data_IF_036292998492
#
_entry.id   IF_036292998492
#
_cell.length_a   1.000
_cell.length_b   1.000
_cell.length_c   1.000
_cell.angle_alpha   90.00
_cell.angle_beta   90.00
_cell.angle_gamma   90.00
#
_symmetry.space_group_name_H-M   'P 1'
#
loop_
_entity.id
_entity.type
_entity.pdbx_description
1 polymer ?
#
# COMPACT_ATOMS: atom_id res chain seq x y z
N UNK A 1 21.72 13.55 19.63
CA UNK A 1 22.33 12.91 18.04
C UNK A 1 23.60 13.14 18.03
N UNK A 2 24.33 12.05 18.11
CA UNK A 2 26.00 11.65 17.89
C UNK A 2 25.82 10.92 16.56
N UNK A 3 24.85 10.64 15.75
CA UNK A 3 24.75 9.49 14.64
C UNK A 3 25.19 10.09 13.41
N UNK A 4 24.88 11.48 13.82
CA UNK A 4 25.25 12.66 12.50
C UNK A 4 26.18 12.78 11.99
N UNK A 5 27.62 12.08 12.83
CA UNK A 5 28.92 12.08 12.31
C UNK A 5 29.30 10.43 12.20
N UNK A 6 28.56 9.85 12.49
CA UNK A 6 28.36 8.35 11.83
C UNK A 6 28.37 7.97 10.73
N UNK A 7 29.59 7.47 9.47
CA UNK A 7 29.46 6.80 8.57
C UNK A 7 28.31 5.67 7.92
N UNK A 8 28.27 5.09 8.99
CA UNK A 8 27.69 4.04 9.54
C UNK A 8 25.69 4.32 9.30
N UNK A 9 25.90 5.11 10.56
CA UNK A 9 24.01 5.65 10.64
C UNK A 9 23.60 6.40 9.48
N UNK A 10 24.52 6.70 8.73
CA UNK A 10 24.48 7.36 7.36
C UNK A 10 23.97 6.21 6.10
N UNK A 11 24.73 5.45 6.20
CA UNK A 11 23.89 3.91 5.16
C UNK A 11 22.81 3.63 5.78
N UNK A 12 22.47 3.09 7.33
CA UNK A 12 21.39 2.40 7.56
C UNK A 12 20.35 3.53 7.58
N UNK A 13 20.37 4.84 7.55
CA UNK A 13 19.56 5.68 7.66
C UNK A 13 18.66 5.85 5.41
N UNK A 14 19.68 5.76 4.73
CA UNK A 14 19.90 5.78 3.19
C UNK A 14 19.35 4.44 3.21
N UNK A 15 19.34 3.02 3.80
CA UNK A 15 19.14 1.66 3.38
C UNK A 15 17.42 1.98 3.73
N UNK A 16 17.24 2.27 5.26
CA UNK A 16 15.54 2.25 5.62
C UNK A 16 15.20 3.41 5.10
N UNK A 17 15.32 4.55 4.70
CA UNK A 17 15.15 5.43 4.20
C UNK A 17 14.37 4.72 2.49
N UNK A 18 15.32 4.26 1.41
CA UNK A 18 14.95 3.55 0.45
C UNK A 18 14.03 2.48 0.54
N UNK A 19 14.36 1.45 1.50
CA UNK A 19 12.96 0.59 1.46
C UNK A 19 11.83 1.05 2.37
N UNK A 20 11.84 2.30 2.62
CA UNK A 20 10.29 3.10 3.53
C UNK A 20 9.82 3.43 2.06
N UNK A 21 10.60 3.91 1.29
CA UNK A 21 10.42 4.90 -0.16
C UNK A 21 9.90 3.74 -1.17
N UNK A 22 10.67 2.53 -1.18
CA UNK A 22 9.92 1.38 -2.23
C UNK A 22 8.47 0.58 -1.64
N UNK A 23 8.43 0.62 -0.47
CA UNK A 23 7.54 -0.29 0.11
C UNK A 23 6.05 1.34 0.19
N UNK A 24 6.80 2.11 0.14
CA UNK A 24 5.22 3.23 0.40
C UNK A 24 4.52 3.52 -1.30
N UNK A 25 5.43 3.72 -2.01
CA UNK A 25 5.04 3.89 -3.53
C UNK A 25 3.22 3.21 -3.66
N UNK A 26 3.31 1.77 -3.07
CA UNK A 26 2.22 1.21 -3.55
C UNK A 26 1.05 2.02 -2.61
N UNK A 27 0.77 1.98 -1.38
CA UNK A 27 0.54 2.83 -0.04
C UNK A 27 0.09 4.48 -0.88
N UNK A 28 0.64 5.20 -1.61
CA UNK A 28 0.65 6.45 -2.19
C UNK A 28 -0.62 6.23 -3.60
N UNK A 29 -0.12 5.05 -4.60
CA UNK A 29 -1.03 4.62 -5.03
C UNK A 29 -2.61 4.64 -4.84
N UNK A 30 -2.60 3.06 -3.52
CA UNK A 30 -3.78 2.92 -3.12
C UNK A 30 -4.54 4.36 -2.16
N UNK A 31 -3.63 4.79 -1.74
CA UNK A 31 -4.31 6.43 -0.80
C UNK A 31 -4.69 6.97 -1.93
N UNK A 32 -4.42 7.45 -3.49
CA UNK A 32 -4.49 8.19 -4.58
C UNK A 32 -6.12 7.61 -5.13
N UNK A 33 -6.08 5.49 -5.21
CA UNK A 33 -7.55 4.83 -5.64
C UNK A 33 -8.68 5.36 -4.70
N UNK A 34 -8.35 5.45 -3.59
CA UNK A 34 -9.48 5.83 -1.90
C UNK A 34 -9.59 6.94 -1.76
N UNK A 35 -8.54 8.39 -2.32
CA UNK A 35 -8.78 9.70 -2.22
C UNK A 35 -9.69 9.87 -3.53
N UNK A 36 -9.59 9.18 -4.60
CA UNK A 36 -10.49 8.70 -5.99
C UNK A 36 -11.55 8.94 -6.03
N UNK A 37 -12.48 8.60 -4.76
CA UNK A 37 -13.84 8.34 -4.56
C UNK A 37 -14.45 9.49 -4.02
N UNK A 38 -13.66 10.44 -3.43
CA UNK A 38 -14.15 11.96 -2.59
C UNK A 38 -14.60 13.06 -3.80
N UNK A 39 -15.39 13.60 -3.26
CA UNK A 39 -15.18 14.95 -4.38
C UNK A 39 -13.96 15.49 -4.58
N UNK A 40 -13.58 15.90 -6.10
CA UNK A 40 -12.51 16.79 -6.41
C UNK A 40 -11.82 17.53 -5.17
N UNK A 41 -12.57 18.27 -4.44
CA UNK A 41 -12.40 19.35 -3.43
C UNK A 41 -11.37 18.71 -2.69
N UNK A 42 -11.90 17.81 -2.06
CA UNK A 42 -11.60 16.46 -0.58
C UNK A 42 -10.04 15.67 -1.30
N UNK A 43 -10.23 15.15 -2.29
CA UNK A 43 -9.35 14.07 -2.87
C UNK A 43 -7.83 14.89 -2.44
N UNK A 44 -7.04 16.14 -2.65
CA UNK A 44 -5.76 16.29 -2.02
C UNK A 44 -5.74 16.32 -0.62
N UNK A 45 -7.23 16.85 -0.06
CA UNK A 45 -7.10 16.63 1.42
C UNK A 45 -7.02 15.09 2.28
N UNK A 46 -8.02 14.54 0.98
CA UNK A 46 -7.50 13.32 2.28
C UNK A 46 -6.29 12.43 1.83
N UNK A 47 -5.19 12.80 0.75
CA UNK A 47 -4.22 11.61 0.93
C UNK A 47 -3.48 12.47 1.67
N UNK A 48 -3.34 14.17 1.93
CA UNK A 48 -2.21 14.73 2.68
C UNK A 48 -2.76 14.33 4.01
N UNK A 49 -3.71 14.57 4.21
CA UNK A 49 -4.71 13.92 5.83
C UNK A 49 -3.92 12.38 6.10
N UNK A 50 -4.28 12.08 5.18
CA UNK A 50 -4.18 10.06 5.15
C UNK A 50 -2.58 10.14 5.35
N UNK A 51 -1.15 10.31 4.51
CA UNK A 51 -0.47 10.46 4.51
C UNK A 51 0.14 10.99 5.96
N UNK A 52 0.09 11.95 6.62
CA UNK A 52 -0.23 12.64 7.77
C UNK A 52 -0.05 11.44 8.96
N UNK A 53 -1.58 10.96 9.28
CA UNK A 53 -1.91 10.39 9.98
C UNK A 53 -1.08 8.53 9.72
N UNK A 54 -0.58 8.27 8.80
CA UNK A 54 -0.06 7.34 8.65
C UNK A 54 1.13 7.47 9.03
N UNK A 55 2.09 8.73 8.66
CA UNK A 55 3.45 8.76 9.04
C UNK A 55 2.90 8.75 11.26
N UNK A 56 2.33 9.63 11.71
CA UNK A 56 1.92 9.64 13.41
C UNK A 56 1.94 7.88 13.92
N UNK A 57 1.22 7.53 13.01
CA UNK A 57 0.67 5.93 13.26
C UNK A 57 2.07 5.02 13.21
N UNK A 58 2.97 5.00 12.04
CA UNK A 58 4.43 4.57 12.38
C UNK A 58 5.41 4.79 13.34
N UNK A 59 4.95 6.17 13.45
CA UNK A 59 6.10 6.32 14.74
C UNK A 59 5.66 6.59 16.15
N UNK A 60 4.38 5.89 16.38
CA UNK A 60 3.77 5.63 17.27
C UNK A 60 3.92 4.01 18.01
N UNK A 61 4.07 3.39 16.46
CA UNK A 61 4.69 1.73 16.36
C UNK A 61 5.98 1.37 16.73
N UNK A 62 7.02 2.80 16.21
CA UNK A 62 8.21 2.58 16.39
C UNK A 62 8.56 2.58 17.64
N UNK A 63 7.67 3.76 18.86
CA UNK A 63 7.60 4.58 19.95
C UNK A 63 7.30 2.61 20.94
N UNK A 64 6.44 1.91 20.39
CA UNK A 64 5.74 1.02 21.02
C UNK A 64 6.71 -0.44 20.75
N UNK A 65 7.65 0.05 20.35
CA UNK A 65 8.65 -1.11 19.63
C UNK A 65 8.46 -2.44 20.64
N UNK A 66 8.84 -2.75 21.52
CA UNK A 66 8.64 -3.46 22.23
C UNK A 66 7.24 -4.40 23.21
N UNK A 67 6.26 -3.76 22.36
CA UNK A 67 4.74 -4.09 22.40
C UNK A 67 5.04 -4.65 21.06
N UNK A 68 5.72 -4.47 19.70
CA UNK A 68 4.90 -4.91 18.52
C UNK A 68 6.03 -6.18 18.56
N UNK A 69 7.32 -6.22 18.94
CA UNK A 69 7.90 -7.41 19.03
C UNK A 69 7.11 -8.55 20.12
N UNK A 70 6.66 -8.05 21.20
CA UNK A 70 5.59 -8.88 22.18
C UNK A 70 4.29 -9.82 21.22
N UNK A 71 4.28 -8.87 20.04
CA UNK A 71 2.71 -9.06 18.90
C UNK A 71 3.79 -10.83 18.04
N UNK A 72 4.71 -10.91 18.45
CA UNK A 72 5.56 -12.08 17.49
C UNK A 72 5.20 -13.26 18.16
N UNK A 73 5.28 -13.31 19.46
CA UNK A 73 5.09 -14.03 20.87
C UNK A 73 4.08 -15.18 20.10
N UNK A 74 4.05 -16.64 19.95
CA UNK A 74 2.93 -17.83 19.63
C UNK A 74 1.88 -17.54 20.71
N UNK A 75 0.44 -16.81 20.32
CA UNK A 75 -0.51 -17.17 21.20
C UNK A 75 -1.30 -18.68 21.15
N UNK A 76 -1.45 -19.16 20.32
CA UNK A 76 -1.70 -20.69 19.97
C UNK A 76 -1.66 -21.72 19.04
N UNK A 77 -1.24 -23.04 19.63
CA UNK A 77 -0.65 -23.53 18.19
C UNK A 77 -2.38 -24.46 17.35
N UNK A 78 -2.15 -23.97 15.93
CA UNK A 78 -3.44 -25.01 15.15
C UNK A 78 -2.44 -25.40 13.99
N UNK A 79 -2.97 -26.82 13.86
CA UNK A 79 -2.32 -27.47 12.77
C UNK A 79 -0.74 -27.93 12.99
N UNK A 80 -0.33 -28.27 14.27
CA UNK A 80 1.19 -27.74 14.51
C UNK A 80 2.21 -26.59 13.65
N UNK A 81 1.01 -25.32 13.82
CA UNK A 81 1.92 -23.98 13.40
C UNK A 81 1.58 -23.29 14.58
N UNK A 82 2.33 -22.21 14.79
CA UNK A 82 2.55 -21.62 15.83
C UNK A 82 1.78 -19.80 15.80
N UNK A 83 0.65 -19.38 15.99
CA UNK A 83 -0.42 -18.53 15.54
C UNK A 83 -0.28 -17.09 16.95
N UNK A 84 1.17 -16.31 16.11
CA UNK A 84 1.17 -15.01 16.68
C UNK A 84 -0.25 -13.96 16.97
N UNK A 85 0.09 -13.00 17.52
CA UNK A 85 -0.73 -11.57 17.19
C UNK A 85 -0.56 -10.75 15.75
N UNK A 86 0.93 -11.26 15.35
CA UNK A 86 1.64 -10.27 13.93
C UNK A 86 0.46 -11.42 12.84
N UNK A 87 0.64 -12.66 12.74
CA UNK A 87 0.05 -13.37 11.82
C UNK A 87 -1.60 -13.13 11.71
N UNK A 88 -2.04 -13.09 12.90
CA UNK A 88 -3.49 -12.86 12.80
C UNK A 88 -3.61 -11.36 11.98
N UNK A 89 -2.67 -10.69 12.45
CA UNK A 89 -2.99 -8.80 11.66
C UNK A 89 -2.45 -9.11 10.19
N UNK A 90 -1.30 -9.97 9.88
CA UNK A 90 -0.86 -10.40 8.38
C UNK A 90 -2.74 -11.03 7.55
N UNK A 91 -2.97 -12.04 8.50
CA UNK A 91 -3.89 -12.87 7.71
C UNK A 91 -5.23 -11.92 7.17
N UNK A 92 -5.69 -11.56 8.43
CA UNK A 92 -6.85 -10.34 8.28
C UNK A 92 -6.57 -9.00 7.32
N UNK A 93 -5.11 -8.34 7.20
CA UNK A 93 -5.31 -7.54 6.80
C UNK A 93 -5.00 -8.07 5.05
N UNK A 94 -4.68 -8.86 4.73
CA UNK A 94 -4.11 -9.95 3.42
C UNK A 94 -5.48 -10.25 2.87
N UNK A 95 -6.80 -10.71 3.56
CA UNK A 95 -7.94 -10.53 3.20
C UNK A 95 -8.81 -9.86 2.68
N UNK A 96 -8.50 -8.68 3.82
CA UNK A 96 -9.10 -7.05 3.14
C UNK A 96 -8.60 -6.61 2.26
N UNK A 97 -7.03 -6.65 1.74
CA UNK A 97 -6.46 -6.30 0.62
C UNK A 97 -7.74 -6.99 -0.75
N UNK A 98 -7.52 -8.16 -0.28
CA UNK A 98 -7.94 -9.47 -1.43
C UNK A 98 -9.07 -9.33 -1.97
N UNK A 99 -10.26 -8.79 -0.79
CA UNK A 99 -11.56 -8.54 -0.86
C UNK A 99 -11.77 -7.66 -1.51
N UNK A 100 -10.74 -6.14 -0.87
CA UNK A 100 -11.19 -4.68 -1.65
C UNK A 100 -11.00 -4.82 -2.79
N UNK A 101 -9.95 -5.56 -2.86
CA UNK A 101 -8.69 -5.22 -4.80
C UNK A 101 -9.91 -5.49 -5.48
N UNK A 102 -10.54 -6.87 -5.43
CA UNK A 102 -11.45 -7.60 -5.93
C UNK A 102 -12.96 -7.23 -6.03
N UNK A 103 -13.17 -6.41 -4.85
CA UNK A 103 -14.39 -5.26 -5.55
C UNK A 103 -14.52 -4.07 -6.17
N UNK A 104 -12.93 -3.51 -5.96
CA UNK A 104 -12.80 -2.31 -6.39
C UNK A 104 -12.71 -2.69 -8.24
N UNK A 105 -11.83 -4.05 -8.56
CA UNK A 105 -11.96 -4.48 -9.96
C UNK A 105 -13.26 -4.54 -10.73
N UNK A 106 -13.92 -5.59 -9.45
CA UNK A 106 -15.26 -5.71 -10.31
C UNK A 106 -16.07 -4.52 -10.66
N UNK A 107 -16.48 -3.49 -9.85
CA UNK A 107 -17.09 -1.85 -9.93
C UNK A 107 -16.74 -1.43 -10.76
N UNK A 108 -15.38 -1.54 -11.35
CA UNK A 108 -14.70 -0.79 -12.20
C UNK A 108 -15.19 -1.72 -13.79
N UNK A 109 -14.81 -2.79 -13.53
CA UNK A 109 -14.89 -3.36 -15.06
C UNK A 109 -16.62 -3.80 -15.35
N UNK A 110 -17.34 -4.39 -14.38
CA UNK A 110 -18.69 -4.69 -14.23
C UNK A 110 -19.92 -3.53 -14.00
N UNK A 111 -19.43 -2.41 -13.24
CA UNK A 111 -20.30 -0.99 -12.79
C UNK A 111 -21.03 -0.81 -14.12
N UNK A 112 -21.47 -0.73 -14.35
CA UNK A 112 -22.25 -0.41 -15.67
C UNK A 112 -22.48 1.48 -14.82
N UNK A 113 -22.65 2.43 -16.17
CA UNK A 113 -22.87 3.77 -15.87
C UNK A 113 -24.87 4.35 -15.26
N UNK A 114 -25.16 3.28 -14.88
CA UNK A 114 -26.59 3.90 -14.22
C UNK A 114 -26.24 3.45 -13.16
N UNK A 115 -25.14 3.02 -12.08
CA UNK A 115 -25.48 2.70 -10.87
C UNK A 115 -23.98 3.42 -10.29
N UNK A 116 -23.73 4.59 -11.11
CA UNK A 116 -22.59 5.53 -10.84
C UNK A 116 -23.30 6.97 -9.77
N UNK A 117 -24.74 6.99 -10.18
CA UNK A 117 -25.66 7.78 -9.66
C UNK A 117 -26.05 7.84 -8.67
N UNK A 118 -26.63 6.27 -7.81
CA UNK A 118 -26.72 6.18 -6.36
C UNK A 118 -25.59 5.38 -5.25
N UNK A 119 -24.63 4.98 -5.86
CA UNK A 119 -23.64 4.37 -4.97
C UNK A 119 -23.81 5.91 -4.41
N UNK A 120 -23.42 6.23 -3.23
CA UNK A 120 -22.97 7.48 -1.86
C UNK A 120 -22.12 7.57 -2.42
N UNK A 121 -21.60 8.80 -2.25
CA UNK A 121 -20.43 9.00 -2.20
C UNK A 121 -19.64 8.67 -0.90
N UNK A 122 -18.52 8.03 -0.95
CA UNK A 122 -17.56 7.12 0.01
C UNK A 122 -17.30 8.93 1.69
N UNK A 123 -17.82 8.39 2.34
CA UNK A 123 -17.64 10.10 3.08
C UNK A 123 -15.76 9.54 3.46
N UNK A 124 -15.50 11.06 3.84
CA UNK A 124 -13.93 11.37 3.60
C UNK A 124 -13.29 10.67 5.28
N UNK A 125 -14.19 10.52 6.12
CA UNK A 125 -13.91 9.75 6.87
C UNK A 125 -13.66 8.32 6.89
N UNK A 126 -14.36 7.71 6.08
CA UNK A 126 -14.26 6.36 5.82
C UNK A 126 -13.25 5.96 4.96
N UNK A 127 -13.06 7.14 4.32
CA UNK A 127 -11.61 7.16 3.11
C UNK A 127 -10.38 7.09 3.92
N UNK A 128 -10.09 7.93 5.13
CA UNK A 128 -9.22 8.25 6.35
C UNK A 128 -9.30 7.01 7.32
N UNK A 129 -10.04 5.85 7.54
CA UNK A 129 -10.10 5.16 8.29
C UNK A 129 -9.50 3.95 7.28
N UNK A 130 -9.78 3.52 6.34
CA UNK A 130 -9.47 2.34 4.89
C UNK A 130 -7.80 2.53 4.93
N UNK A 131 -7.51 4.00 4.82
CA UNK A 131 -6.02 4.35 4.79
C UNK A 131 -5.08 3.95 5.89
N UNK A 132 -5.69 4.36 7.18
CA UNK A 132 -4.96 3.48 8.39
C UNK A 132 -4.94 2.80 8.52
N UNK A 133 -6.47 1.99 8.35
CA UNK A 133 -6.41 0.08 8.65
C UNK A 133 -4.73 -0.58 7.56
N UNK A 134 -4.88 0.03 6.11
CA UNK A 134 -4.21 -0.50 5.64
C UNK A 134 -2.45 -0.27 5.78
N UNK A 135 -2.49 0.99 6.31
CA UNK A 135 -1.07 1.59 6.84
C UNK A 135 -0.65 0.82 7.82
N UNK A 136 -1.61 0.45 8.76
CA UNK A 136 -1.16 -0.32 10.18
C UNK A 136 -0.63 -1.29 9.76
N UNK A 137 -1.21 -2.65 8.48
CA UNK A 137 -1.11 -3.84 8.35
C UNK A 137 0.17 -3.61 7.63
N UNK A 138 0.79 -2.49 6.65
CA UNK A 138 2.20 -2.64 6.03
C UNK A 138 2.79 -2.35 6.55
N UNK A 139 2.92 -1.39 7.97
CA UNK A 139 3.84 -0.66 8.78
C UNK A 139 3.78 -1.80 10.02
N UNK A 140 3.24 -2.65 10.29
CA UNK A 140 3.68 -3.40 11.57
C UNK A 140 5.18 -4.56 10.84
N UNK A 141 5.03 -4.78 9.37
CA UNK A 141 6.18 -5.35 8.98
C UNK A 141 7.63 -5.08 8.69
N UNK A 142 7.03 -3.56 8.34
CA UNK A 142 8.29 -2.47 8.08
C UNK A 142 8.55 -2.50 9.60
N UNK A 143 8.11 -2.13 10.65
CA UNK A 143 8.90 -1.58 11.49
C UNK A 143 9.56 -2.80 12.47
N UNK A 144 9.06 -4.04 12.30
CA UNK A 144 9.91 -5.03 12.44
C UNK A 144 10.97 -5.44 11.67
N UNK A 145 11.02 -5.43 10.58
CA UNK A 145 12.25 -5.43 9.51
C UNK A 145 12.98 -4.19 9.78
N UNK A 146 12.49 -2.65 10.22
CA UNK A 146 13.54 -1.75 10.42
C UNK A 146 14.16 -1.65 11.95
N UNK A 147 13.26 -2.68 12.78
CA UNK A 147 13.96 -2.83 14.08
C UNK A 147 15.33 -4.16 13.91
N UNK A 148 15.49 -4.96 12.96
CA UNK A 148 16.27 -5.97 12.73
C UNK A 148 17.18 -5.50 12.47
N UNK A 149 17.18 -4.11 11.32
CA UNK A 149 18.64 -3.73 10.77
C UNK A 149 18.88 -2.64 11.72
N UNK A 150 18.50 -1.76 12.35
CA UNK A 150 19.16 -0.71 12.93
C UNK A 150 18.62 -0.68 14.58
N UNK A 151 19.44 -0.37 15.42
CA UNK A 151 18.95 -0.30 17.20
C UNK A 151 18.48 0.87 17.52
N UNK A 152 19.01 2.21 16.18
CA UNK A 152 18.69 3.50 17.07
C UNK A 152 17.60 3.99 16.59
N UNK A 153 16.45 4.43 17.15
CA UNK A 153 14.97 4.74 17.07
C UNK A 153 14.72 6.24 16.43
N UNK A 154 15.70 7.34 16.32
CA UNK A 154 16.21 8.35 15.70
C UNK A 154 16.11 8.05 14.38
N UNK A 155 17.37 6.99 14.13
CA UNK A 155 17.19 6.99 12.47
C UNK A 155 16.41 6.20 11.75
N UNK A 156 15.33 5.44 12.49
CA UNK A 156 14.31 4.95 11.98
C UNK A 156 13.13 5.78 12.47
N UNK A 157 13.11 6.92 12.70
CA UNK A 157 12.18 7.70 12.75
C UNK A 157 12.32 8.83 11.68
N UNK A 158 13.59 9.52 11.47
CA UNK A 158 13.85 10.29 10.59
C UNK A 158 13.64 9.32 9.51
N UNK A 159 14.20 8.22 9.32
CA UNK A 159 13.70 7.36 8.07
C UNK A 159 12.11 7.59 7.37
N UNK A 160 11.28 7.38 8.25
CA UNK A 160 9.92 7.32 8.07
C UNK A 160 9.51 8.72 7.72
N UNK A 161 9.98 9.72 8.48
CA UNK A 161 9.99 11.27 8.21
C UNK A 161 10.07 11.42 7.39
N UNK A 162 11.39 11.26 6.44
CA UNK A 162 11.82 11.72 5.49
C UNK A 162 11.19 11.02 4.18
N UNK A 163 10.97 9.60 4.22
CA UNK A 163 10.23 8.79 3.16
C UNK A 163 8.75 9.48 3.16
N UNK A 164 7.96 10.05 4.29
CA UNK A 164 6.61 10.40 3.94
C UNK A 164 6.18 11.71 3.37
N UNK A 165 7.20 12.71 3.66
CA UNK A 165 7.45 13.94 3.39
C UNK A 165 7.75 13.64 1.46
N UNK A 166 8.70 12.67 1.02
CA UNK A 166 9.19 12.52 -0.51
C UNK A 166 7.62 12.09 -0.86
N UNK A 167 6.69 11.39 -0.01
CA UNK A 167 5.39 10.21 -0.69
C UNK A 167 4.51 11.98 -0.84
N UNK A 168 4.57 12.48 0.52
CA UNK A 168 3.56 13.32 0.06
C UNK A 168 3.64 14.75 -0.87
N UNK A 169 4.92 14.95 -1.24
CA UNK A 169 5.41 15.74 -2.94
C UNK A 169 4.72 14.86 -3.78
N UNK A 170 5.13 13.65 -4.06
CA UNK A 170 4.69 13.06 -5.38
C UNK A 170 3.24 12.37 -5.15
N UNK A 171 2.74 12.41 -4.61
CA UNK A 171 0.88 11.84 -3.77
C UNK A 171 0.65 12.50 -5.20
N UNK A 172 0.10 13.78 -5.25
CA UNK A 172 -0.72 14.65 -6.49
C UNK A 172 -0.44 14.18 -7.53
N UNK A 173 1.14 14.31 -8.21
CA UNK A 173 1.76 13.94 -9.50
C UNK A 173 0.92 12.22 -9.80
N UNK A 174 0.93 11.60 -8.79
CA UNK A 174 0.96 10.18 -9.35
C UNK A 174 -0.29 9.81 -8.84
N UNK A 175 -1.10 10.57 -8.02
CA UNK A 175 -2.53 9.95 -8.02
C UNK A 175 -3.32 11.04 -9.37
N UNK A 176 -3.03 12.15 -9.75
CA UNK A 176 -3.64 12.21 -11.36
C UNK A 176 -2.85 11.62 -12.68
N UNK A 177 -2.00 10.84 -12.20
CA UNK A 177 -0.94 9.95 -13.33
C UNK A 177 -2.43 8.63 -13.29
N UNK A 178 -2.27 7.94 -11.94
CA UNK A 178 -2.88 7.04 -11.95
C UNK A 178 -4.75 7.00 -12.50
N UNK A 179 -5.33 7.95 -12.06
CA UNK A 179 -6.69 8.14 -12.86
C UNK A 179 -6.97 8.78 -13.64
N UNK A 180 -5.55 9.26 -14.73
CA UNK A 180 -5.81 9.49 -16.50
C UNK A 180 -4.99 8.00 -17.24
N UNK A 181 -4.80 7.15 -16.51
CA UNK A 181 -4.27 5.80 -17.50
C UNK A 181 -5.43 4.50 -16.14
N UNK A 182 -6.10 4.25 -16.83
CA UNK A 182 -7.44 3.05 -16.53
C UNK A 182 -6.43 2.24 -16.15
N UNK A 183 -5.52 1.17 -17.31
CA UNK A 183 -4.51 0.44 -16.94
C UNK A 183 -3.83 0.56 -16.07
N UNK A 184 -3.03 1.63 -15.87
CA UNK A 184 -2.34 1.54 -14.85
C UNK A 184 -3.13 1.69 -13.61
N UNK A 185 -4.23 1.93 -13.05
CA UNK A 185 -5.33 1.78 -11.92
C UNK A 185 -5.20 0.38 -11.60
N UNK A 186 -6.00 -0.27 -12.92
CA UNK A 186 -5.87 -1.84 -13.06
C UNK A 186 -4.71 -2.23 -12.29
N UNK A 187 -3.59 -2.29 -12.93
CA UNK A 187 -2.09 -2.49 -12.72
C UNK A 187 -2.24 -2.40 -10.82
N UNK A 188 -2.45 -1.36 -10.61
CA UNK A 188 -1.85 -1.01 -9.13
C UNK A 188 -3.21 -1.76 -8.28
N UNK A 189 -4.05 -1.92 -8.31
CA UNK A 189 -5.14 -2.94 -8.00
C UNK A 189 -4.99 -4.29 -7.91
N UNK A 190 -4.21 -4.96 -9.21
CA UNK A 190 -3.84 -6.10 -8.88
C UNK A 190 -2.70 -6.18 -8.52
N UNK A 191 -1.38 -5.48 -8.11
CA UNK A 191 -0.37 -5.26 -6.99
C UNK A 191 -0.90 -5.60 -5.40
N UNK A 192 -2.34 -4.72 -5.49
CA UNK A 192 -2.65 -5.02 -4.05
C UNK A 192 -3.64 -6.56 -3.51
N UNK A 193 -4.01 -6.87 -4.88
CA UNK A 193 -3.76 -8.87 -4.65
C UNK A 193 -2.97 -9.17 -4.10
N UNK A 194 -1.91 -9.00 -5.56
CA UNK A 194 -0.50 -9.52 -4.94
C UNK A 194 0.02 -9.58 -3.93
N UNK A 195 0.33 -8.01 -3.24
CA UNK A 195 0.42 -8.18 -2.05
C UNK A 195 -0.39 -8.53 -0.61
N UNK A 196 -1.93 -8.70 -1.15
CA UNK A 196 -2.41 -9.42 0.02
C UNK A 196 -2.26 -11.16 0.00
N UNK A 197 -1.66 -11.07 -0.99
CA UNK A 197 -1.64 -12.77 -1.04
C UNK A 197 -0.57 -13.26 -0.27
N UNK A 198 1.01 -12.08 -0.27
CA UNK A 198 2.00 -12.52 -0.08
C UNK A 198 1.82 -12.11 1.57
N UNK A 199 1.19 -11.35 2.38
CA UNK A 199 0.56 -11.54 3.99
C UNK A 199 -0.19 -12.41 3.91
N UNK A 200 -1.17 -13.43 3.74
CA UNK A 200 -1.09 -14.19 4.16
C UNK A 200 -0.57 -15.47 4.05
N UNK A 201 0.71 -15.63 3.22
CA UNK A 201 1.34 -16.58 2.73
C UNK A 201 2.22 -16.13 3.97
N UNK A 202 2.85 -14.95 4.47
CA UNK A 202 3.63 -14.31 5.51
C UNK A 202 2.98 -14.75 6.76
N UNK A 203 1.72 -14.78 7.37
CA UNK A 203 0.34 -15.03 8.06
C UNK A 203 0.18 -16.48 8.66
N UNK A 204 0.86 -17.29 7.59
CA UNK A 204 0.99 -18.68 7.74
C UNK A 204 2.63 -19.17 7.88
N UNK A 205 3.71 -18.13 8.20
CA UNK A 205 4.83 -18.29 8.50
C UNK A 205 5.54 -18.78 6.96
N UNK A 206 5.20 -19.07 5.65
CA UNK A 206 5.50 -18.76 4.41
C UNK A 206 6.31 -17.59 4.08
N UNK A 207 7.92 -17.50 3.83
CA UNK A 207 8.58 -16.55 3.98
C UNK A 207 8.91 -16.20 2.71
N UNK A 208 8.01 -15.29 1.64
CA UNK A 208 8.53 -14.87 0.14
C UNK A 208 9.23 -13.45 0.10
N UNK A 209 10.73 -14.04 -0.03
CA UNK A 209 11.81 -13.01 -0.39
C UNK A 209 10.63 -11.42 -0.76
N UNK A 210 10.97 -10.49 -0.38
CA UNK A 210 9.72 -9.12 -1.27
C UNK A 210 10.47 -8.92 -2.07
N UNK A 211 11.95 -9.11 -2.70
CA UNK A 211 12.47 -8.66 -3.70
C UNK A 211 11.84 -9.51 -5.16
N UNK A 212 11.47 -10.78 -5.25
CA UNK A 212 10.51 -11.14 -5.92
C UNK A 212 9.60 -10.52 -6.67
N UNK A 213 8.54 -9.99 -5.70
CA UNK A 213 7.26 -9.07 -5.84
C UNK A 213 7.38 -8.05 -6.41
N UNK A 214 8.59 -7.16 -5.82
CA UNK A 214 9.27 -5.79 -6.16
C UNK A 214 9.88 -5.79 -7.71
N UNK A 215 10.22 -6.80 -8.33
CA UNK A 215 11.04 -6.96 -9.24
C UNK A 215 9.49 -7.43 -10.25
N UNK A 216 8.55 -8.10 -10.14
CA UNK A 216 7.31 -8.69 -11.09
C UNK A 216 6.83 -7.54 -11.12
N UNK A 217 6.62 -6.27 -9.90
CA UNK A 217 5.88 -5.55 -10.02
C UNK A 217 6.64 -3.97 -10.71
N UNK A 218 7.54 -3.92 -10.54
CA UNK A 218 8.78 -3.08 -11.34
C UNK A 218 9.02 -3.62 -12.94
N UNK A 219 8.77 -4.56 -13.27
CA UNK A 219 8.80 -5.30 -14.41
C UNK A 219 7.25 -5.36 -15.73
N UNK A 220 6.48 -5.27 -14.26
CA UNK A 220 4.81 -5.10 -15.10
C UNK A 220 4.88 -3.07 -15.19
N UNK A 221 5.55 -2.42 -14.37
CA UNK A 221 5.02 -1.00 -14.77
C UNK A 221 6.17 -0.81 -16.18
N UNK A 222 7.20 -1.04 -15.91
CA UNK A 222 8.11 -0.92 -17.13
C UNK A 222 6.97 -1.66 -18.45
N UNK A 223 6.56 -2.34 -18.60
CA UNK A 223 5.89 -3.15 -19.75
C UNK A 223 4.37 -2.16 -20.00
N UNK A 224 4.02 -2.34 -18.84
CA UNK A 224 2.99 -0.58 -19.04
C UNK A 224 3.25 0.45 -19.59
N UNK A 225 4.23 0.86 -18.78
CA UNK A 225 4.64 2.49 -19.73
C UNK A 225 5.65 2.31 -21.05
N UNK A 226 6.17 1.20 -21.67
CA UNK A 226 6.15 1.05 -22.70
C UNK A 226 4.84 0.74 -23.89
N UNK A 227 3.72 0.22 -23.20
CA UNK A 227 2.83 0.21 -23.80
C UNK A 227 1.91 1.73 -24.23
N UNK A 228 1.78 2.57 -22.79
CA UNK A 228 1.41 3.86 -23.26
C UNK A 228 2.11 4.32 -23.86
N UNK A 229 3.51 3.99 -24.12
CA UNK A 229 4.38 4.92 -25.12
C UNK A 229 4.06 4.02 -26.56
N UNK A 230 3.77 3.38 -26.73
CA UNK A 230 3.55 2.48 -28.16
C UNK A 230 2.35 3.71 -28.62
N UNK A 231 2.31 4.09 -30.10
CA UNK A 231 1.24 4.66 -30.63
C UNK A 231 0.40 3.55 -30.27
N UNK A 232 -1.05 4.93 -29.81
CA UNK A 232 -2.32 4.23 -30.02
C UNK A 232 -3.12 3.53 -31.20
N UNK A 233 -3.71 2.67 -31.44
CA UNK A 233 -4.13 2.12 -32.00
C UNK A 233 -5.64 2.80 -32.07
N UNK A 234 -6.08 3.61 -33.73
CA UNK A 234 -7.05 4.69 -33.97
C UNK A 234 -8.43 3.73 -33.75
N UNK A 235 -8.87 2.52 -33.07
CA UNK A 235 -9.36 1.75 -32.48
C UNK A 235 -10.39 2.47 -31.57
N UNK A 236 -11.48 2.34 -31.07
CA UNK A 236 -11.87 2.59 -30.75
C UNK A 236 -12.00 1.12 -29.45
N UNK A 237 -12.20 1.93 -27.90
CA UNK A 237 -11.46 0.75 -26.84
C UNK A 237 -13.07 -0.24 -26.81
N UNK A 238 -12.88 -1.67 -27.06
CA UNK A 238 -13.78 -2.94 -27.47
C UNK A 238 -14.73 -2.49 -25.81
N UNK A 239 -15.25 -2.17 -25.89
CA UNK A 239 -16.24 -2.22 -24.83
C UNK A 239 -16.86 -3.63 -24.10
N UNK A 240 -16.52 -4.15 -23.26
CA UNK A 240 -16.24 -5.44 -22.73
C UNK A 240 -17.37 -6.58 -22.52
N UNK A 241 -18.67 -5.12 -22.62
CA UNK A 241 -20.49 -5.50 -22.32
C UNK A 241 -20.85 -5.56 -23.36
N UNK A 242 -20.43 -7.18 -23.90
CA UNK A 242 -22.24 -7.70 -24.10
C UNK A 242 -22.81 -8.25 -23.58
N UNK A 243 -23.58 -7.36 -23.48
CA UNK A 243 -25.26 -8.43 -22.59
C UNK A 243 -25.68 -9.38 -24.42
N UNK A 244 -25.55 -10.50 -24.11
CA UNK A 244 -26.38 -11.10 -24.86
C UNK A 244 -27.52 -10.78 -24.87
N UNK A 245 -27.75 -10.10 -26.05
CA UNK A 245 -29.60 -10.17 -26.64
C UNK A 245 -29.48 -11.65 -27.00
N UNK A 246 -30.34 -11.96 -26.53
CA UNK A 246 -31.17 -12.99 -26.67
C UNK A 246 -32.34 -12.77 -28.08
#
# INVERSE_FOLDING_TARGET
MEWIFDPQAWIAFATLLALEVVLGIDNVIFISILAGKLPGSEQAKARYVGLGLAMVMRIILLFSISWVIGLTAPLFTVFQQEISGRDIILLVGGLFLIAKSTHEIHQRLEGGEAHASAAAAASFNSVIIQILLLDIVFSLDSVITAVGMVEDISIMISAVVFAVLFMMAFAGPIGRFVERHPTVKMLALSFLLLIGMTLIAEGFDQHIPKGYIYSAMAFSVFVEMLNLNAKKPKAAPVKLHRRYAE
#
